data_IF_824241256883
#
_entry.id   IF_824241256883
#
_cell.length_a   1.000
_cell.length_b   1.000
_cell.length_c   1.000
_cell.angle_alpha   90.00
_cell.angle_beta   90.00
_cell.angle_gamma   90.00
#
_symmetry.space_group_name_H-M   'P 1'
#
loop_
_entity.id
_entity.type
_entity.pdbx_description
1 polymer ?
#
# COMPACT_ATOMS: atom_id res chain seq x y z
N UNK A 1 12.59 21.23 -0.30
CA UNK A 1 12.80 20.41 -1.45
C UNK A 1 13.50 18.95 -1.28
N UNK A 2 14.96 19.00 -0.93
CA UNK A 2 15.12 17.47 -0.38
C UNK A 2 14.54 16.80 -0.20
N UNK A 3 13.71 16.85 1.35
CA UNK A 3 12.20 16.21 1.73
C UNK A 3 11.36 15.27 0.93
N UNK A 4 11.24 16.33 -0.29
CA UNK A 4 9.98 15.84 -1.00
C UNK A 4 11.10 14.88 -1.76
N UNK A 5 12.02 15.31 -2.51
CA UNK A 5 12.50 14.45 -3.37
C UNK A 5 12.86 13.02 -2.78
N UNK A 6 13.23 12.87 -1.48
CA UNK A 6 13.13 11.25 -0.76
C UNK A 6 11.92 10.92 -0.49
N UNK A 7 10.88 11.95 -0.20
CA UNK A 7 9.21 10.87 -0.02
C UNK A 7 9.15 10.68 -1.69
N UNK A 8 9.18 11.25 -2.63
CA UNK A 8 8.78 10.75 -3.79
C UNK A 8 9.60 9.25 -4.39
N UNK A 9 10.57 9.18 -3.55
CA UNK A 9 11.69 8.07 -4.03
C UNK A 9 11.14 6.92 -3.30
N UNK A 10 10.57 6.83 -1.85
CA UNK A 10 9.75 5.98 -1.09
C UNK A 10 9.01 5.78 -1.30
N UNK A 11 8.04 6.76 -2.04
CA UNK A 11 6.69 6.16 -2.68
C UNK A 11 7.04 5.73 -3.63
N UNK A 12 8.07 5.52 -4.36
CA UNK A 12 8.49 4.46 -5.77
C UNK A 12 8.48 3.59 -5.10
N UNK A 13 9.48 3.16 -3.83
CA UNK A 13 9.68 2.06 -3.76
C UNK A 13 8.92 1.23 -3.15
N UNK A 14 7.68 1.46 -2.16
CA UNK A 14 6.60 1.37 -1.39
C UNK A 14 5.42 1.07 -2.36
N UNK A 15 5.40 1.74 -3.57
CA UNK A 15 4.58 1.40 -4.35
C UNK A 15 5.16 -0.05 -5.56
N UNK A 16 6.72 -0.30 -6.01
CA UNK A 16 7.23 -1.19 -6.28
C UNK A 16 6.95 -2.76 -5.84
N UNK A 17 7.30 -2.05 -4.45
CA UNK A 17 7.25 -3.27 -3.63
C UNK A 17 5.86 -3.97 -3.22
N UNK A 18 4.50 -3.16 -3.55
CA UNK A 18 3.56 -3.51 -3.08
C UNK A 18 2.90 -4.40 -4.63
N UNK A 19 3.28 -3.98 -5.23
CA UNK A 19 2.77 -4.04 -6.62
C UNK A 19 3.91 -5.73 -7.13
N UNK A 20 5.30 -5.24 -6.88
CA UNK A 20 5.46 -7.35 -6.34
C UNK A 20 4.83 -8.30 -5.61
N UNK A 21 4.48 -7.58 -4.48
CA UNK A 21 3.90 -8.42 -3.45
C UNK A 21 2.30 -8.79 -4.24
N UNK A 22 1.85 -7.70 -4.80
CA UNK A 22 0.22 -8.16 -5.64
C UNK A 22 0.41 -9.33 -6.45
N UNK A 23 1.96 -9.65 -7.24
CA UNK A 23 2.37 -10.11 -8.19
C UNK A 23 2.19 -11.70 -7.75
N UNK A 24 3.32 -11.68 -6.35
CA UNK A 24 3.21 -13.10 -6.19
C UNK A 24 2.19 -13.54 -5.03
N UNK A 25 1.19 -12.89 -4.69
CA UNK A 25 0.42 -13.35 -3.87
C UNK A 25 -1.06 -13.52 -5.00
N UNK A 26 -1.17 -13.11 -6.31
CA UNK A 26 -1.79 -13.76 -7.07
C UNK A 26 -1.19 -14.85 -8.19
N UNK A 27 0.03 -15.14 -8.13
CA UNK A 27 0.93 -16.54 -8.80
C UNK A 27 0.12 -17.13 -7.50
N UNK A 28 0.73 -17.32 -6.43
CA UNK A 28 0.29 -18.09 -5.45
C UNK A 28 -0.80 -18.86 -5.17
N UNK A 29 -1.79 -18.02 -5.38
CA UNK A 29 -3.66 -17.97 -5.08
C UNK A 29 -3.66 -19.02 -6.37
N UNK A 30 -3.29 -19.21 -8.27
CA UNK A 30 -2.91 -19.37 -8.92
C UNK A 30 -2.61 -21.16 -8.65
N UNK A 31 -1.64 -21.27 -8.08
CA UNK A 31 -1.24 -22.37 -8.25
C UNK A 31 -1.30 -23.15 -6.84
N UNK A 32 -2.51 -22.85 -5.91
CA UNK A 32 -2.03 -23.76 -4.99
C UNK A 32 -3.94 -23.61 -4.39
N UNK A 33 -4.27 -25.19 -4.56
CA UNK A 33 -5.90 -25.52 -4.48
C UNK A 33 -5.97 -24.96 -3.03
N UNK A 34 -7.39 -24.43 -2.93
CA UNK A 34 -7.40 -23.93 -1.99
C UNK A 34 -7.47 -22.53 -1.39
N UNK A 35 -6.14 -22.30 -1.63
CA UNK A 35 -5.72 -20.64 -1.85
C UNK A 35 -6.23 -19.75 -2.19
N UNK A 36 -7.03 -19.80 -3.54
CA UNK A 36 -7.84 -19.22 -4.19
C UNK A 36 -8.91 -18.56 -3.15
N UNK A 37 -9.15 -19.15 -1.87
CA UNK A 37 -11.01 -18.53 -0.78
C UNK A 37 -10.29 -17.83 0.21
N UNK A 38 -9.21 -18.00 0.30
CA UNK A 38 -7.86 -17.14 1.75
C UNK A 38 -7.15 -15.88 1.25
N UNK A 39 -6.69 -15.78 0.05
CA UNK A 39 -5.93 -14.71 -0.26
C UNK A 39 -7.13 -14.10 -1.66
N UNK A 40 -8.26 -14.41 -2.09
CA UNK A 40 -9.10 -14.01 -2.42
C UNK A 40 -9.27 -12.25 -3.13
N UNK A 41 -8.26 -11.93 -3.97
CA UNK A 41 -8.85 -9.98 -4.08
C UNK A 41 -7.85 -9.56 -3.23
N UNK A 42 -6.52 -9.66 -2.18
CA UNK A 42 -6.01 -9.04 -1.54
C UNK A 42 -4.75 -8.48 -2.21
N UNK A 43 -4.56 -9.61 -3.68
CA UNK A 43 -3.73 -9.38 -4.72
C UNK A 43 -4.20 -7.96 -5.58
N UNK A 44 -5.59 -7.98 -5.57
CA UNK A 44 -6.29 -6.89 -6.14
C UNK A 44 -6.19 -5.37 -5.15
N UNK A 45 -6.00 -5.40 -4.25
CA UNK A 45 -6.40 -4.69 -3.24
C UNK A 45 -5.27 -4.13 -2.95
N UNK A 46 -3.77 -5.05 -2.77
CA UNK A 46 -2.69 -4.12 -2.88
C UNK A 46 -2.19 -3.87 -3.80
N UNK A 47 -2.41 -4.38 -5.15
CA UNK A 47 -1.98 -3.57 -6.63
C UNK A 47 -2.82 -2.24 -6.75
N UNK A 48 -4.19 -1.98 -6.14
CA UNK A 48 -4.84 -0.90 -6.36
C UNK A 48 -4.14 0.31 -5.16
N UNK A 49 -4.03 -0.29 -3.97
CA UNK A 49 -3.54 0.50 -2.93
C UNK A 49 -2.05 1.02 -3.74
N UNK A 50 -1.17 0.10 -4.32
CA UNK A 50 0.30 0.67 -4.74
C UNK A 50 0.15 1.67 -5.93
N UNK A 51 -1.11 1.34 -6.64
CA UNK A 51 -1.40 2.28 -8.12
C UNK A 51 -1.37 3.88 -7.29
N UNK A 52 -2.76 3.83 -6.00
CA UNK A 52 -2.83 4.95 -6.01
C UNK A 52 -1.05 5.76 -4.64
N UNK A 53 -0.73 5.20 -4.33
CA UNK A 53 0.78 5.43 -3.87
C UNK A 53 1.45 6.15 -4.72
N UNK A 54 1.30 5.70 -5.93
CA UNK A 54 2.57 5.59 -7.51
C UNK A 54 1.71 6.69 -7.66
N UNK A 55 0.44 6.96 -8.07
CA UNK A 55 -0.18 8.19 -8.61
C UNK A 55 0.11 9.83 -7.69
N UNK A 56 -0.13 9.49 -6.21
CA UNK A 56 0.30 10.41 -5.46
C UNK A 56 1.84 10.75 -5.31
N UNK A 57 2.95 9.99 -6.02
CA UNK A 57 4.18 10.52 -6.16
C UNK A 57 4.68 11.21 -7.27
N UNK A 58 3.43 10.37 -8.71
CA UNK A 58 3.56 11.39 -9.52
C UNK A 58 2.84 12.54 -9.64
N UNK A 59 2.05 13.15 -8.48
CA UNK A 59 1.48 14.27 -8.27
C UNK A 59 2.52 15.11 -7.58
N UNK A 60 3.16 14.83 -6.73
CA UNK A 60 4.30 15.56 -6.03
C UNK A 60 5.18 15.75 -6.80
N UNK A 61 5.63 14.95 -7.97
CA UNK A 61 6.30 15.26 -9.01
C UNK A 61 5.79 16.47 -10.06
N UNK A 62 5.11 17.23 -10.00
CA UNK A 62 4.52 18.68 -10.71
C UNK A 62 5.05 19.80 -9.94
N UNK A 63 5.67 20.80 -10.86
CA UNK A 63 6.33 21.62 -10.27
C UNK A 63 5.34 22.71 -9.34
N UNK A 64 4.06 22.41 -10.08
CA UNK A 64 3.18 23.65 -9.21
C UNK A 64 2.56 23.36 -7.87
N UNK A 65 2.45 21.86 -8.01
CA UNK A 65 2.53 21.18 -6.46
C UNK A 65 3.39 21.20 -5.70
N UNK A 66 4.84 21.00 -6.18
CA UNK A 66 5.91 21.21 -5.24
C UNK A 66 6.25 22.86 -4.36
N UNK A 67 5.87 23.62 -5.89
CA UNK A 67 5.81 25.33 -4.75
C UNK A 67 4.78 25.25 -3.97
N UNK A 68 3.55 24.91 -3.67
CA UNK A 68 2.89 24.82 -2.83
C UNK A 68 2.64 23.70 -2.03
N UNK A 69 3.00 22.96 -1.58
CA UNK A 69 3.03 21.68 -0.89
C UNK A 69 3.67 21.83 0.79
N UNK A 70 3.01 21.94 1.62
CA UNK A 70 3.63 22.31 2.98
C UNK A 70 4.41 21.44 3.59
N UNK A 71 5.13 21.19 4.44
CA UNK A 71 5.92 21.07 5.23
C UNK A 71 5.01 19.90 6.21
N UNK A 72 4.40 20.26 7.08
CA UNK A 72 3.37 19.19 7.22
C UNK A 72 2.38 18.25 6.02
N UNK A 73 1.99 18.56 5.48
CA UNK A 73 1.36 17.93 3.85
C UNK A 73 2.32 16.84 3.40
N UNK A 74 4.08 17.57 3.51
CA UNK A 74 4.86 16.25 3.11
C UNK A 74 5.21 15.24 4.76
N UNK A 75 5.35 15.75 5.70
CA UNK A 75 5.39 14.53 6.56
C UNK A 75 4.02 13.98 6.98
N UNK A 76 2.93 14.27 7.15
CA UNK A 76 1.60 13.50 6.90
C UNK A 76 1.85 12.31 5.74
N UNK A 77 2.14 13.11 4.50
CA UNK A 77 2.38 11.83 3.48
C UNK A 77 3.17 10.60 3.60
N UNK A 78 4.62 11.22 4.25
CA UNK A 78 5.49 10.33 4.41
C UNK A 78 4.93 9.57 5.65
N UNK A 79 4.27 9.74 6.78
CA UNK A 79 3.72 8.77 7.75
C UNK A 79 2.91 7.82 6.92
N UNK A 80 1.50 8.49 6.05
CA UNK A 80 0.75 7.58 5.50
C UNK A 80 1.52 6.21 4.41
N UNK A 81 2.67 6.57 4.19
CA UNK A 81 3.38 5.94 3.09
C UNK A 81 4.05 4.71 3.67
N UNK A 82 4.59 5.43 4.97
CA UNK A 82 5.45 4.37 5.88
C UNK A 82 4.30 3.30 6.54
N UNK A 83 3.09 3.73 6.77
CA UNK A 83 2.42 2.76 7.35
C UNK A 83 1.65 1.73 6.18
N UNK A 84 1.84 2.49 4.78
CA UNK A 84 1.66 1.01 3.75
C UNK A 84 2.74 0.48 3.66
N UNK A 85 3.91 0.76 3.35
CA UNK A 85 4.80 0.01 3.77
C UNK A 85 5.13 -1.30 4.90
N UNK A 86 4.41 -0.28 5.77
CA UNK A 86 4.33 -1.40 7.15
C UNK A 86 3.29 -2.64 6.70
N UNK A 87 2.15 -2.33 6.42
CA UNK A 87 0.85 -3.10 6.27
C UNK A 87 1.77 -4.64 4.70
N UNK A 88 1.89 -3.68 4.05
CA UNK A 88 3.03 -4.72 3.06
C UNK A 88 3.81 -5.87 3.43
N UNK A 89 4.59 -5.29 4.25
CA UNK A 89 5.73 -6.12 5.18
C UNK A 89 4.79 -7.10 6.01
N UNK A 90 4.44 -6.51 6.45
CA UNK A 90 3.26 -7.95 7.40
C UNK A 90 2.67 -8.65 6.42
N UNK A 91 2.31 -8.54 5.99
CA UNK A 91 1.41 -9.01 4.40
C UNK A 91 2.28 -10.60 3.76
N UNK A 92 3.15 -9.66 3.34
CA UNK A 92 4.76 -10.70 2.89
C UNK A 92 4.95 -11.90 3.60
N UNK A 93 5.64 -11.35 4.96
CA UNK A 93 5.31 -12.13 6.38
C UNK A 93 4.30 -13.39 6.21
N UNK A 94 3.57 -12.97 6.36
CA UNK A 94 1.96 -13.80 6.64
C UNK A 94 1.84 -15.02 5.45
N UNK A 95 2.38 -14.11 4.40
CA UNK A 95 2.46 -15.10 2.98
C UNK A 95 3.92 -16.08 2.85
N UNK A 96 4.63 -16.14 3.33
CA UNK A 96 5.95 -16.28 3.64
C UNK A 96 5.61 -17.48 4.38
N UNK A 97 5.01 -17.09 5.84
CA UNK A 97 4.73 -18.52 6.84
C UNK A 97 3.63 -19.19 6.18
N UNK A 98 3.04 -18.59 5.16
CA UNK A 98 1.83 -19.60 5.05
C UNK A 98 2.74 -20.76 3.77
N UNK A 99 3.49 -20.17 2.76
CA UNK A 99 4.37 -20.81 1.77
C UNK A 99 5.34 -22.17 2.68
N UNK A 100 6.25 -21.35 3.55
CA UNK A 100 6.74 -22.48 3.81
C UNK A 100 6.13 -23.64 5.19
N UNK A 101 5.03 -23.41 5.81
CA UNK A 101 4.15 -24.13 6.98
C UNK A 101 3.83 -25.43 5.51
N UNK A 102 4.26 -26.37 5.22
CA UNK A 102 3.56 -27.65 4.35
C UNK A 102 2.83 -28.81 5.18
N UNK A 103 1.56 -28.90 4.96
CA UNK A 103 0.76 -30.13 5.30
C UNK A 103 0.43 -29.82 6.92
N UNK A 104 1.15 -29.42 7.85
CA UNK A 104 0.51 -29.24 9.32
C UNK A 104 0.35 -27.75 9.43
N UNK A 105 -0.99 -28.11 9.74
CA UNK A 105 -1.35 -27.09 10.65
C UNK A 105 -2.87 -26.50 10.25
N UNK A 106 -3.68 -27.51 10.39
CA UNK A 106 -5.36 -26.71 10.24
C UNK A 106 -5.47 -25.22 11.67
N UNK A 107 -4.53 -25.51 12.65
CA UNK A 107 -4.91 -24.77 13.91
C UNK A 107 -4.01 -23.65 13.38
N UNK A 108 -2.78 -23.29 12.71
CA UNK A 108 -2.11 -22.15 12.27
C UNK A 108 -3.29 -21.37 11.27
N UNK A 109 -4.07 -22.21 10.47
CA UNK A 109 -4.74 -21.92 9.84
C UNK A 109 -6.03 -20.91 9.55
N UNK A 110 -6.33 -21.24 10.87
CA UNK A 110 -7.64 -20.72 11.36
C UNK A 110 -7.11 -18.57 12.02
N UNK A 111 -5.84 -18.91 12.64
CA UNK A 111 -5.37 -17.54 13.08
C UNK A 111 -4.82 -16.50 12.02
N UNK A 112 -4.53 -17.49 11.00
CA UNK A 112 -3.87 -16.74 9.76
C UNK A 112 -5.41 -16.13 8.97
N UNK A 113 -6.24 -16.60 8.92
CA UNK A 113 -7.65 -15.86 8.52
C UNK A 113 -8.04 -15.27 8.76
N UNK A 114 -7.94 -14.72 10.31
CA UNK A 114 -8.55 -13.38 11.30
C UNK A 114 -7.15 -12.41 10.99
N UNK A 115 -6.03 -13.15 10.84
CA UNK A 115 -5.01 -11.59 10.43
C UNK A 115 -4.49 -11.55 9.05
N UNK A 116 -5.43 -12.14 8.12
CA UNK A 116 -5.31 -11.53 6.99
C UNK A 116 -6.58 -10.52 6.46
N UNK A 117 -8.03 -11.25 7.48
CA UNK A 117 -8.68 -9.91 7.70
C UNK A 117 -8.56 -8.47 8.40
N UNK A 118 -8.07 -8.50 9.56
CA UNK A 118 -7.23 -7.14 9.97
C UNK A 118 -6.66 -6.65 8.88
N UNK A 119 -5.37 -6.98 8.21
CA UNK A 119 -4.63 -6.43 7.37
C UNK A 119 -5.25 -5.80 5.97
N UNK A 120 -6.59 -6.50 5.33
CA UNK A 120 -7.54 -6.13 4.71
C UNK A 120 -7.90 -5.04 5.34
N UNK A 121 -8.61 -4.90 6.42
CA UNK A 121 -9.60 -3.76 6.76
C UNK A 121 -8.54 -2.73 7.10
N UNK A 122 -7.37 -3.05 7.31
CA UNK A 122 -6.10 -1.80 7.17
C UNK A 122 -5.43 -1.00 6.14
N UNK A 123 -5.61 -1.78 5.09
CA UNK A 123 -5.67 -1.51 4.04
C UNK A 123 -6.76 -0.78 3.13
N UNK A 124 -7.92 -1.38 3.40
CA UNK A 124 -9.23 -0.12 3.03
C UNK A 124 -8.94 0.84 3.82
N UNK A 125 -8.94 1.18 5.31
CA UNK A 125 -8.51 2.63 5.70
C UNK A 125 -7.35 3.13 5.32
N UNK A 126 -5.83 2.68 4.66
CA UNK A 126 -5.36 3.27 3.96
C UNK A 126 -5.61 4.05 3.05
N UNK A 127 -5.81 3.57 2.13
CA UNK A 127 -7.02 3.59 0.87
C UNK A 127 -7.81 5.54 0.90
N UNK A 128 -8.18 4.64 2.31
CA UNK A 128 -9.64 5.91 2.17
C UNK A 128 -8.25 7.33 2.51
N UNK A 129 -7.67 7.35 3.47
CA UNK A 129 -6.50 8.32 4.20
C UNK A 129 -5.58 8.61 2.92
N UNK A 130 -5.02 8.16 1.90
CA UNK A 130 -4.41 8.14 1.15
C UNK A 130 -5.19 9.01 -0.18
N UNK A 131 -6.52 8.80 -0.60
CA UNK A 131 -7.55 9.31 -1.37
C UNK A 131 -7.85 10.67 -0.66
N UNK A 132 -7.92 10.70 0.50
CA UNK A 132 -7.99 12.14 1.20
C UNK A 132 -6.57 12.98 1.25
N UNK A 133 -5.69 12.34 1.15
CA UNK A 133 -4.15 13.33 0.82
C UNK A 133 -4.29 13.34 -0.23
N UNK A 134 -4.42 12.66 -1.47
CA UNK A 134 -5.12 13.11 -3.18
C UNK A 134 -5.82 14.33 -2.95
N UNK A 135 -7.03 14.50 -2.59
CA UNK A 135 -7.79 15.68 -2.04
C UNK A 135 -7.04 16.73 -1.67
N UNK A 136 -6.50 16.74 -0.82
CA UNK A 136 -5.67 17.68 0.34
C UNK A 136 -4.50 18.59 -1.13
N UNK A 137 -3.92 17.74 -1.20
CA UNK A 137 -2.77 17.63 -2.13
C UNK A 137 -3.33 18.88 -3.59
N UNK A 138 -4.57 17.78 -4.47
CA UNK A 138 -5.18 18.69 -5.53
C UNK A 138 -6.23 19.89 -5.24
N UNK A 139 -6.44 19.57 -4.00
CA UNK A 139 -7.52 21.35 -4.21
C UNK A 139 -6.82 22.14 -3.37
N UNK A 140 -5.80 21.72 -2.57
CA UNK A 140 -4.91 22.65 -1.97
C UNK A 140 -4.26 23.66 -3.27
N UNK A 141 -3.71 22.73 -3.73
CA UNK A 141 -3.07 24.00 -5.08
C UNK A 141 -4.16 24.68 -6.10
N UNK A 142 -5.68 23.79 -5.81
CA UNK A 142 -6.57 25.13 -7.19
C UNK A 142 -6.87 26.30 -5.97
N UNK A 143 -6.80 26.15 -5.06
CA UNK A 143 -7.53 27.44 -3.97
C UNK A 143 -6.26 28.05 -3.78
N UNK A 144 -5.13 27.95 -3.70
CA UNK A 144 -3.71 28.91 -4.37
C UNK A 144 -3.63 29.33 -5.26
N UNK A 145 -4.47 28.95 -6.30
CA UNK A 145 -4.39 29.69 -8.29
C UNK A 145 -5.40 30.72 -8.12
N UNK A 146 -6.44 30.94 -7.22
CA UNK A 146 -7.48 31.93 -7.45
C UNK A 146 -7.32 33.21 -6.62
#
# INVERSE_FOLDING_TARGET
>A
MAELLALISSIVQVASFGLSLSRTLHDYGAAVVGAEKRLKGLDKDIAFTSRIISQLGCRLEDSQVQALVSEDTIRLTQDAVAECEAIFQAMEDVIAKIRSSGSMAKRTLYFRDSKIELLRSNLDRMKGNLNLLMGVIIHGTQMATE
#
